data_IF_759648832988
#
_entry.id   IF_759648832988
#
_cell.length_a   1.000
_cell.length_b   1.000
_cell.length_c   1.000
_cell.angle_alpha   90.00
_cell.angle_beta   90.00
_cell.angle_gamma   90.00
#
_symmetry.space_group_name_H-M   'P 1'
#
loop_
_entity.id
_entity.type
_entity.pdbx_description
1 polymer ?
#
# COMPACT_ATOMS: atom_id res chain seq x y z
N UNK A 1 2.30 -15.13 5.80
CA UNK A 1 2.31 -13.58 5.46
C UNK A 1 1.16 -12.54 5.88
N UNK A 2 1.71 -11.42 6.71
CA UNK A 2 0.54 -11.12 7.59
C UNK A 2 0.91 -9.39 7.63
N UNK A 3 -0.38 -8.67 8.25
CA UNK A 3 -0.11 -6.94 8.59
C UNK A 3 -1.14 -7.11 9.55
N UNK A 4 -0.74 -6.11 10.36
CA UNK A 4 -1.94 -5.49 10.85
C UNK A 4 -1.07 -3.86 11.92
N UNK A 5 -2.01 -3.20 11.24
CA UNK A 5 -1.36 -1.88 11.50
C UNK A 5 -3.07 -0.69 11.62
N UNK A 6 -2.96 0.49 12.45
CA UNK A 6 -3.71 1.66 12.18
C UNK A 6 -4.00 1.85 11.02
N UNK A 7 -5.39 2.39 10.31
CA UNK A 7 -5.98 2.69 9.44
C UNK A 7 -5.40 4.24 8.73
N UNK A 8 -4.84 4.84 7.83
CA UNK A 8 -5.08 6.08 6.89
C UNK A 8 -6.08 6.11 5.64
N UNK A 9 -7.17 6.64 5.49
CA UNK A 9 -8.33 6.66 4.67
C UNK A 9 -8.59 7.89 3.84
N UNK A 10 -8.78 6.93 2.38
CA UNK A 10 -8.63 8.32 1.20
C UNK A 10 -9.60 8.37 0.21
N UNK A 11 -10.18 9.05 -0.92
CA UNK A 11 -11.28 9.09 -1.54
C UNK A 11 -10.16 8.08 -2.49
N UNK A 12 -11.52 8.51 -3.75
CA UNK A 12 -11.23 7.96 -5.43
C UNK A 12 -9.89 8.79 -5.88
N UNK A 13 -9.23 7.82 -6.88
CA UNK A 13 -8.20 8.85 -7.86
C UNK A 13 -6.78 9.08 -7.10
N UNK A 14 -6.69 8.86 -5.92
CA UNK A 14 -5.89 9.45 -5.27
C UNK A 14 -4.23 8.85 -6.38
N UNK A 15 -3.80 10.29 -7.17
CA UNK A 15 -2.84 9.72 -8.10
C UNK A 15 -1.44 9.86 -7.73
N UNK A 16 -0.66 9.18 -8.41
CA UNK A 16 1.09 9.04 -8.10
C UNK A 16 1.67 10.56 -8.13
N UNK A 17 0.93 11.46 -8.64
CA UNK A 17 1.36 13.17 -8.42
C UNK A 17 0.78 13.18 -6.76
N UNK A 18 0.12 12.92 -6.51
CA UNK A 18 -0.12 13.35 -4.99
C UNK A 18 0.48 12.50 -3.68
N UNK A 19 0.70 11.27 -4.44
CA UNK A 19 1.29 10.51 -3.94
C UNK A 19 2.97 10.90 -3.57
N UNK A 20 3.43 10.81 -4.53
CA UNK A 20 4.66 11.88 -4.55
C UNK A 20 4.62 12.90 -5.35
N UNK A 21 4.80 14.09 -5.26
CA UNK A 21 4.97 15.02 -5.94
C UNK A 21 5.99 15.31 -6.87
N UNK A 22 5.45 16.00 -8.23
CA UNK A 22 7.22 15.71 -8.69
C UNK A 22 8.14 16.41 -8.47
N UNK A 23 7.93 17.52 -7.81
CA UNK A 23 9.38 18.27 -6.92
C UNK A 23 10.03 17.52 -6.12
N UNK A 24 9.96 16.06 -6.10
CA UNK A 24 10.63 15.44 -5.24
C UNK A 24 11.53 14.55 -5.97
N UNK A 25 10.98 13.98 -7.30
CA UNK A 25 11.68 12.51 -8.17
C UNK A 25 12.90 12.82 -8.50
N UNK A 26 13.56 14.07 -8.52
CA UNK A 26 14.85 13.90 -8.44
C UNK A 26 15.73 13.47 -7.49
N UNK A 27 15.30 12.51 -6.37
CA UNK A 27 16.06 11.45 -5.76
C UNK A 27 14.71 10.13 -5.80
N UNK A 28 15.89 9.15 -5.62
CA UNK A 28 15.60 7.92 -5.93
C UNK A 28 15.97 6.81 -4.33
N UNK A 29 16.06 7.96 -3.71
CA UNK A 29 16.39 7.24 -2.50
C UNK A 29 14.94 7.26 -1.75
N UNK A 30 14.67 5.34 -0.97
CA UNK A 30 13.35 5.55 -0.47
C UNK A 30 13.22 6.02 0.67
N UNK A 31 14.21 6.70 1.72
CA UNK A 31 13.95 7.69 2.76
C UNK A 31 14.24 8.76 2.81
N UNK A 32 13.78 9.70 1.66
CA UNK A 32 13.95 11.09 1.24
C UNK A 32 12.20 10.96 0.15
N UNK A 33 12.21 10.53 -0.10
CA UNK A 33 10.79 9.60 -0.63
C UNK A 33 10.09 9.89 0.51
N UNK A 34 9.93 9.33 1.38
CA UNK A 34 9.18 8.81 2.47
C UNK A 34 8.77 9.90 3.33
N UNK A 35 9.72 10.96 3.75
CA UNK A 35 9.82 12.20 4.21
C UNK A 35 8.29 13.07 3.19
N UNK A 36 7.82 12.74 2.02
CA UNK A 36 7.18 13.33 1.60
C UNK A 36 5.83 13.21 0.86
N UNK A 37 5.57 11.61 1.29
CA UNK A 37 5.08 10.63 0.76
C UNK A 37 3.90 11.08 1.73
N UNK A 38 2.71 11.32 0.72
CA UNK A 38 1.04 11.63 0.99
C UNK A 38 0.86 13.42 1.06
N UNK A 39 2.07 14.40 1.16
CA UNK A 39 2.19 15.60 1.40
C UNK A 39 1.30 16.44 1.08
N UNK A 40 0.53 16.28 -0.25
CA UNK A 40 0.14 16.89 -0.46
C UNK A 40 -1.65 16.92 -0.68
N UNK A 41 -1.69 15.84 -0.10
CA UNK A 41 -3.00 15.25 0.16
C UNK A 41 -3.69 15.48 1.77
N UNK A 42 -2.64 14.63 2.59
CA UNK A 42 -2.68 14.44 4.21
C UNK A 42 -1.02 14.97 4.65
N UNK A 43 -1.03 16.14 4.91
CA UNK A 43 0.12 16.80 5.38
C UNK A 43 0.70 16.08 6.89
N UNK A 44 -0.06 15.41 7.40
CA UNK A 44 0.23 14.71 8.68
C UNK A 44 0.62 13.02 8.74
N UNK A 45 0.56 13.10 7.65
CA UNK A 45 0.51 11.69 7.43
C UNK A 45 1.73 11.25 7.37
N UNK A 46 3.03 11.62 7.63
CA UNK A 46 4.38 11.39 7.35
C UNK A 46 4.57 11.67 8.39
N UNK A 47 4.08 12.76 9.80
CA UNK A 47 4.72 12.45 11.08
C UNK A 47 3.73 11.72 12.15
N UNK A 48 2.70 11.06 11.64
CA UNK A 48 1.75 10.10 11.83
C UNK A 48 1.88 8.49 11.73
N UNK A 49 2.20 8.37 10.89
CA UNK A 49 2.13 6.83 9.95
C UNK A 49 3.40 5.99 10.93
N UNK A 50 3.33 4.80 11.56
CA UNK A 50 4.00 3.95 12.01
C UNK A 50 3.98 2.49 11.17
N UNK A 51 5.14 2.06 11.47
CA UNK A 51 5.51 0.76 10.70
C UNK A 51 4.24 0.00 10.72
N UNK A 52 3.88 -0.73 9.73
CA UNK A 52 2.94 -1.32 9.79
C UNK A 52 1.63 -0.95 9.37
N UNK A 53 1.59 0.22 9.49
CA UNK A 53 -0.06 0.86 9.22
C UNK A 53 -0.35 0.55 7.76
N UNK A 54 -1.47 1.20 7.83
CA UNK A 54 -2.06 0.42 6.54
C UNK A 54 -2.66 1.85 5.68
N UNK A 55 -3.01 1.85 4.15
CA UNK A 55 -3.77 2.71 3.25
C UNK A 55 -5.01 1.97 3.30
N UNK A 56 -6.00 2.43 3.34
CA UNK A 56 -7.75 2.54 2.71
C UNK A 56 -7.92 3.28 1.97
N UNK A 57 -8.35 3.24 0.45
CA UNK A 57 -8.89 3.89 -0.32
C UNK A 57 -9.96 3.33 -1.40
N UNK A 58 -10.61 4.20 -1.87
CA UNK A 58 -11.37 4.12 -3.08
C UNK A 58 -10.76 3.47 -4.15
N UNK A 59 -11.29 4.01 -5.49
CA UNK A 59 -11.59 3.58 -6.60
C UNK A 59 -10.27 4.42 -7.57
N UNK A 60 -9.55 2.96 -8.43
CA UNK A 60 -8.56 3.89 -9.01
C UNK A 60 -7.25 4.50 -8.45
N UNK A 61 -6.54 3.82 -7.56
CA UNK A 61 -5.50 4.48 -6.36
C UNK A 61 -4.30 4.10 -7.23
N UNK A 62 -3.59 4.91 -7.23
CA UNK A 62 -2.53 4.75 -8.05
C UNK A 62 -2.56 5.52 -9.55
N UNK A 63 -3.30 6.25 -9.57
CA UNK A 63 -3.81 6.31 -11.17
C UNK A 63 -2.41 7.30 -11.54
N UNK A 64 -2.33 8.10 -12.79
CA UNK A 64 -1.75 9.18 -13.21
C UNK A 64 -0.39 8.71 -13.79
N UNK A 65 0.75 9.29 -13.82
CA UNK A 65 2.01 8.81 -14.22
C UNK A 65 2.29 7.73 -13.46
N UNK A 66 3.01 6.47 -14.48
CA UNK A 66 3.75 5.43 -14.18
C UNK A 66 4.93 5.50 -13.06
N UNK A 67 4.67 6.24 -12.38
CA UNK A 67 6.22 6.50 -11.40
C UNK A 67 6.14 5.87 -10.48
N UNK A 68 7.20 4.55 -10.79
CA UNK A 68 7.76 3.56 -9.18
C UNK A 68 8.11 4.61 -7.77
N UNK A 69 8.53 5.88 -7.89
CA UNK A 69 8.70 6.13 -6.71
C UNK A 69 7.02 6.23 -5.51
N UNK A 70 5.87 6.53 -6.76
CA UNK A 70 4.79 6.27 -5.77
C UNK A 70 4.99 4.95 -4.55
N UNK A 71 4.66 4.23 -5.20
CA UNK A 71 4.94 2.89 -4.41
C UNK A 71 6.19 2.65 -3.64
N UNK A 72 7.42 3.24 -3.68
CA UNK A 72 8.24 2.70 -3.26
C UNK A 72 8.43 4.05 -1.71
N UNK A 73 7.96 4.94 -2.14
CA UNK A 73 7.43 6.05 -1.14
C UNK A 73 6.99 5.44 0.02
N UNK A 74 5.68 4.86 -0.34
CA UNK A 74 4.49 4.38 0.36
C UNK A 74 5.09 3.03 1.36
N UNK A 75 5.99 2.32 0.77
CA UNK A 75 7.08 1.37 1.31
C UNK A 75 8.01 1.77 2.64
N UNK A 76 8.39 2.64 2.10
CA UNK A 76 9.18 3.55 2.80
C UNK A 76 8.96 4.38 4.38
N UNK A 77 7.80 5.09 4.13
CA UNK A 77 7.12 5.33 4.77
C UNK A 77 6.72 4.42 6.09
N UNK A 78 6.78 3.29 5.92
CA UNK A 78 5.84 2.00 7.03
C UNK A 78 5.07 1.33 6.79
N UNK A 79 3.79 1.68 5.65
CA UNK A 79 3.01 0.87 5.20
C UNK A 79 2.95 -0.12 4.82
N UNK A 80 2.07 -1.26 5.44
CA UNK A 80 2.26 -2.52 5.41
C UNK A 80 1.37 -3.09 4.35
N UNK A 81 0.63 -2.21 3.73
CA UNK A 81 -0.30 -2.75 3.06
C UNK A 81 -1.15 -1.66 2.61
N UNK A 82 -1.51 -1.53 1.31
CA UNK A 82 -2.60 -0.65 0.91
C UNK A 82 -3.99 -1.86 0.69
N UNK A 83 -5.35 -0.99 1.19
CA UNK A 83 -6.19 -1.67 0.59
C UNK A 83 -7.46 -0.61 -0.10
N UNK A 84 -7.97 -0.85 -1.24
CA UNK A 84 -8.76 -0.44 -2.59
C UNK A 84 -9.51 -1.10 -2.62
N UNK A 85 -10.48 -0.26 -3.23
CA UNK A 85 -11.66 -1.12 -4.26
C UNK A 85 -11.20 -1.34 -5.74
N UNK A 86 -10.34 0.04 -6.03
CA UNK A 86 -9.54 -1.09 -7.60
C UNK A 86 -8.26 -0.16 -7.69
N UNK A 87 -7.25 -0.39 -7.96
CA UNK A 87 -5.97 0.29 -7.92
C UNK A 87 -5.89 0.71 -9.73
N UNK A 88 -5.15 1.66 -10.26
CA UNK A 88 -4.28 1.72 -11.15
C UNK A 88 -3.28 0.85 -11.93
N UNK A 89 -3.86 -0.06 -13.30
CA UNK A 89 -2.80 -1.09 -13.65
C UNK A 89 -1.58 -1.06 -13.15
N UNK A 90 -0.86 0.24 -13.75
CA UNK A 90 0.73 0.24 -13.91
C UNK A 90 0.88 -0.04 -12.53
N UNK A 91 0.16 0.95 -11.24
CA UNK A 91 0.57 1.10 -9.91
C UNK A 91 0.38 -0.03 -9.18
N UNK A 92 -0.63 -0.96 -9.51
CA UNK A 92 -0.36 -2.17 -9.11
C UNK A 92 0.40 -3.34 -9.78
N UNK A 93 0.88 -3.38 -11.08
CA UNK A 93 2.60 -4.18 -10.86
C UNK A 93 3.93 -3.70 -10.36
N UNK A 94 3.90 -2.10 -10.44
CA UNK A 94 4.91 -1.57 -10.05
C UNK A 94 4.74 -1.88 -8.59
N UNK A 95 4.17 -1.88 -7.35
CA UNK A 95 3.76 -2.00 -5.85
C UNK A 95 4.26 -3.48 -5.98
N UNK A 96 3.89 -4.86 -6.81
CA UNK A 96 4.26 -6.27 -6.59
C UNK A 96 5.59 -6.02 -6.41
N UNK A 97 6.15 -5.08 -7.41
CA UNK A 97 7.26 -5.53 -8.45
C UNK A 97 8.70 -4.48 -7.03
N UNK A 98 7.84 -3.90 -6.12
CA UNK A 98 8.94 -3.16 -5.09
C UNK A 98 8.27 -3.72 -3.60
N UNK A 99 7.94 -4.97 -3.63
CA UNK A 99 7.18 -5.78 -2.63
C UNK A 99 6.55 -5.04 -1.46
N UNK A 100 5.49 -3.74 -2.29
CA UNK A 100 4.35 -3.43 -1.38
C UNK A 100 3.44 -4.42 -1.63
N UNK A 101 2.80 -5.01 -0.35
CA UNK A 101 1.16 -5.47 -0.84
C UNK A 101 0.74 -4.85 -1.10
N UNK A 102 -0.85 -5.08 -1.75
CA UNK A 102 -2.00 -4.23 -2.13
C UNK A 102 -3.25 -5.18 -2.57
N UNK A 103 -4.13 -5.30 -1.95
CA UNK A 103 -5.31 -5.91 -1.96
C UNK A 103 -6.70 -5.39 -1.83
N UNK A 104 -7.40 -5.58 -3.33
CA UNK A 104 -8.32 -4.89 -3.94
C UNK A 104 -9.66 -5.66 -3.07
N UNK A 105 -10.08 -4.65 -2.61
CA UNK A 105 -11.53 -5.63 -1.67
C UNK A 105 -12.86 -4.34 -1.19
N UNK A 106 -13.57 -3.79 -2.25
CA UNK A 106 -14.75 -3.07 -2.57
C UNK A 106 -14.99 -3.00 -1.06
N UNK A 107 -15.67 -4.38 -0.43
CA UNK A 107 -16.49 -4.60 0.99
C UNK A 107 -15.94 -3.84 2.30
N UNK A 108 -14.01 -3.83 2.08
CA UNK A 108 -13.87 -3.31 3.25
C UNK A 108 -13.99 -1.88 2.78
N UNK A 109 -13.63 -1.12 1.70
CA UNK A 109 -13.14 0.25 1.77
C UNK A 109 -14.58 0.71 2.18
N UNK A 110 -15.66 0.02 2.21
CA UNK A 110 -16.87 1.05 2.46
C UNK A 110 -17.20 0.70 3.95
N UNK A 111 -16.60 0.01 4.95
CA UNK A 111 -17.00 -0.18 6.55
C UNK A 111 -15.83 0.07 7.02
N UNK A 112 -14.42 -0.09 6.93
CA UNK A 112 -12.98 0.23 7.89
C UNK A 112 -13.42 1.91 7.60
N UNK A 113 -12.37 2.49 9.17
CA UNK A 113 -13.03 3.64 9.17
C UNK A 113 -11.35 4.03 9.27
N UNK A 114 -10.95 5.37 9.19
CA UNK A 114 -9.77 6.01 9.54
C UNK A 114 -9.62 5.76 11.02
N UNK A 115 -8.20 5.32 10.72
CA UNK A 115 -8.28 5.00 12.44
C UNK A 115 -8.53 3.77 13.25
N UNK A 116 -9.02 2.53 12.86
CA UNK A 116 -9.04 1.45 13.14
C UNK A 116 -8.17 0.52 12.80
N UNK A 117 -7.84 -0.31 13.74
CA UNK A 117 -6.60 -1.06 13.63
C UNK A 117 -7.27 -2.89 13.15
N UNK A 118 -6.49 -2.93 12.05
CA UNK A 118 -6.54 -4.01 10.96
C UNK A 118 -6.07 -4.57 10.97
N UNK A 119 -6.63 -6.42 10.64
CA UNK A 119 -5.12 -7.31 10.54
C UNK A 119 -5.44 -7.99 8.91
N UNK A 120 -4.56 -8.49 8.73
CA UNK A 120 -4.49 -8.89 7.03
C UNK A 120 -3.78 -9.78 7.30
N UNK A 121 -4.22 -11.13 6.66
CA UNK A 121 -3.76 -12.70 6.30
C UNK A 121 -3.81 -12.76 5.03
N UNK A 122 -2.23 -12.30 4.63
CA UNK A 122 -2.44 -12.74 2.91
C UNK A 122 -2.25 -14.24 2.44
N UNK A 123 -2.27 -15.06 3.38
CA UNK A 123 -2.37 -16.30 2.87
C UNK A 123 -3.90 -16.74 2.46
N UNK A 124 -4.77 -16.37 3.16
CA UNK A 124 -6.01 -16.47 3.08
C UNK A 124 -6.83 -15.10 2.04
N UNK A 125 -6.29 -13.92 2.34
CA UNK A 125 -7.34 -13.34 1.71
C UNK A 125 -8.08 -12.12 2.95
N UNK A 126 -8.15 -13.17 4.15
CA UNK A 126 -8.75 -12.51 5.09
C UNK A 126 -8.07 -11.27 5.54
N UNK A 127 -9.44 -10.03 5.86
CA UNK A 127 -8.86 -8.75 6.07
C UNK A 127 -9.70 -8.71 7.33
N UNK A 128 -9.32 -8.22 8.65
CA UNK A 128 -10.59 -8.10 10.30
C UNK A 128 -9.66 -7.03 10.31
N UNK A 129 -11.06 -5.89 10.68
CA UNK A 129 -11.48 -5.20 11.59
C UNK A 129 -11.24 -5.15 12.74
N UNK A 130 -10.43 -5.12 13.51
CA UNK A 130 -10.58 -5.39 15.13
C UNK A 130 -11.00 -4.90 15.87
N UNK A 131 -11.60 -3.44 15.32
CA UNK A 131 -12.06 -2.26 16.27
C UNK A 131 -13.61 -2.42 16.00
N UNK A 132 -13.42 -2.97 14.96
CA UNK A 132 -15.52 -3.38 14.73
C UNK A 132 -15.59 -4.97 14.92
N UNK A 133 -14.83 -5.42 15.04
CA UNK A 133 -15.05 -6.89 15.12
C UNK A 133 -15.14 -7.72 13.43
N UNK A 134 -15.65 -7.14 12.37
CA UNK A 134 -15.74 -7.15 11.00
C UNK A 134 -14.74 -7.65 9.94
N UNK A 135 -14.84 -8.69 9.71
CA UNK A 135 -14.10 -9.70 8.46
C UNK A 135 -14.36 -9.16 7.27
N UNK A 136 -13.58 -9.37 6.12
CA UNK A 136 -13.79 -9.27 4.71
C UNK A 136 -12.95 -10.33 4.05
N UNK A 137 -13.51 -10.68 3.61
CA UNK A 137 -12.80 -11.95 2.24
C UNK A 137 -11.72 -10.97 0.85
N UNK A 138 -10.83 -10.87 0.65
CA UNK A 138 -10.22 -10.29 -0.14
C UNK A 138 -9.28 -11.60 -1.04
N UNK A 139 -8.18 -10.74 -2.10
CA UNK A 139 -8.04 -12.06 -2.68
C UNK A 139 -7.00 -12.37 -2.11
N UNK A 140 -7.01 -13.42 -2.04
CA UNK A 140 -5.39 -14.64 -1.34
C UNK A 140 -4.30 -13.94 -2.49
N UNK A 141 -2.91 -13.84 -2.09
CA UNK A 141 -1.87 -13.76 -2.90
C UNK A 141 -1.67 -15.04 -3.79
N UNK A 142 -1.47 -15.40 -4.40
CA UNK A 142 -0.63 -16.55 -5.35
C UNK A 142 0.78 -17.10 -4.62
N UNK A 143 1.30 -18.01 -4.44
CA UNK A 143 2.40 -18.55 -3.44
C UNK A 143 4.00 -17.86 -4.19
N UNK A 144 3.70 -17.58 -5.69
CA UNK A 144 5.08 -16.71 -6.50
C UNK A 144 4.75 -15.48 -5.83
N UNK A 145 3.78 -14.72 -5.65
CA UNK A 145 3.64 -12.85 -5.48
C UNK A 145 4.14 -12.66 -4.31
N UNK A 146 4.01 -14.26 -3.31
CA UNK A 146 3.62 -13.98 -1.86
C UNK A 146 5.05 -14.04 -1.40
N UNK A 147 6.00 -14.66 -2.22
CA UNK A 147 7.50 -14.52 -2.17
C UNK A 147 7.72 -14.03 -2.70
N UNK A 148 7.69 -12.84 -3.63
CA UNK A 148 7.89 -12.26 -4.25
C UNK A 148 8.47 -10.82 -3.71
N UNK A 149 7.34 -10.25 -2.93
CA UNK A 149 6.95 -9.47 -1.67
C UNK A 149 7.60 -9.82 -0.42
N UNK A 150 7.99 -11.17 -0.12
CA UNK A 150 8.58 -11.71 1.13
C UNK A 150 10.01 -11.42 0.69
N UNK A 151 10.60 -11.32 -0.11
CA UNK A 151 11.91 -10.86 -0.38
C UNK A 151 12.40 -9.38 -0.73
N UNK A 152 11.30 -8.71 -0.21
CA UNK A 152 11.24 -7.11 -0.81
C UNK A 152 11.28 -6.71 -2.41
N UNK A 153 10.43 -7.51 -3.00
CA UNK A 153 10.28 -6.86 -4.79
C UNK A 153 11.02 -8.19 -5.60
N UNK A 154 10.66 -7.97 -6.60
CA UNK A 154 10.73 -8.35 -7.91
C UNK A 154 12.51 -8.85 -7.99
N UNK A 155 13.46 -7.75 -7.93
CA UNK A 155 14.78 -8.16 -8.14
C UNK A 155 15.63 -8.96 -6.96
N UNK A 156 14.91 -8.84 -6.00
CA UNK A 156 15.38 -9.34 -4.99
C UNK A 156 15.36 -10.60 -4.77
N UNK A 157 13.98 -11.38 -5.64
CA UNK A 157 13.48 -12.89 -5.95
C UNK A 157 14.19 -13.05 -6.80
N UNK A 158 14.53 -12.26 -7.88
CA UNK A 158 15.63 -13.06 -8.99
C UNK A 158 16.68 -13.62 -8.78
N UNK A 159 17.58 -12.52 -7.59
CA UNK A 159 18.61 -12.69 -6.72
C UNK A 159 18.73 -13.86 -6.37
N UNK A 160 18.02 -14.02 -5.39
CA UNK A 160 18.00 -15.31 -4.41
C UNK A 160 17.29 -16.29 -4.87
N UNK A 161 16.62 -16.51 -6.15
CA UNK A 161 16.55 -17.67 -6.55
C UNK A 161 17.50 -18.80 -6.80
N UNK A 162 18.95 -18.30 -6.87
CA UNK A 162 19.91 -19.11 -7.56
C UNK A 162 20.30 -20.00 -6.22
#
# INVERSE_FOLDING_TARGET
>A
MKANGCVFKYGDNVDTDVIIPARYLNSSDPAELAKHCMEDIDKDFVSNVKKGDIIVADKNFGCGSSREHAPIAIKAAGVSCVIAETFARIFYRNAINIGLPIIECPEAIKKINAGDQVDIDFNTGVITDQTTGETFQGQAFPPFMQKIISEGGLINYINHKE
#
